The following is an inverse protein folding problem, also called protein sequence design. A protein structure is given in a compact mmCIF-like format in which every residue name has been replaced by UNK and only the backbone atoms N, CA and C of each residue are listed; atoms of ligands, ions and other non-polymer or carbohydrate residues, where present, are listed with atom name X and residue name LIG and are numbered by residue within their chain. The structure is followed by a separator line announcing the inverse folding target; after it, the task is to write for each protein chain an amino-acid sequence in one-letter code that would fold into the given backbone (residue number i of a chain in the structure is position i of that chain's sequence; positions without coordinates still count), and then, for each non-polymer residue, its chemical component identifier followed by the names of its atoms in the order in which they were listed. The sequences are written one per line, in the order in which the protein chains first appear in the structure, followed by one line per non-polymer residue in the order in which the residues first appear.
data_IF_527948935262
#
_entry.id   IF_527948935262
#
_cell.length_a   1.000
_cell.length_b   1.000
_cell.length_c   1.000
_cell.angle_alpha   90.00
_cell.angle_beta   90.00
_cell.angle_gamma   90.00
#
_symmetry.space_group_name_H-M   'P 1'
#
loop_
_entity.id
_entity.type
_entity.pdbx_description
1 polymer ?
#
# COMPACT_ATOMS: atom_id res chain seq x y z
N UNK A 1 -6.06 15.99 -15.07
CA UNK A 1 -6.73 16.29 -14.13
C UNK A 1 -7.22 14.54 -13.54
N UNK A 2 -6.85 14.88 -11.93
CA UNK A 2 -6.87 13.35 -10.81
C UNK A 2 -8.08 13.49 -10.91
N UNK A 3 -9.01 11.46 -11.11
CA UNK A 3 -10.40 11.27 -10.99
C UNK A 3 -10.22 10.36 -10.52
N UNK A 4 -10.42 10.43 -8.56
CA UNK A 4 -10.06 9.10 -7.59
C UNK A 4 -10.82 8.21 -8.26
N UNK A 5 -11.87 8.24 -8.78
CA UNK A 5 -12.61 6.97 -9.09
C UNK A 5 -12.12 6.03 -10.35
N UNK A 6 -11.34 6.42 -10.78
CA UNK A 6 -9.67 5.58 -11.65
C UNK A 6 -9.50 4.56 -11.14
N UNK A 7 -8.75 5.27 -9.97
CA UNK A 7 -7.66 4.74 -9.10
C UNK A 7 -7.75 4.00 -7.50
N UNK A 8 -8.91 4.07 -7.22
CA UNK A 8 -9.14 3.65 -5.53
C UNK A 8 -10.40 2.50 -6.04
N UNK A 9 -10.07 1.58 -5.40
CA UNK A 9 -11.28 0.42 -5.57
C UNK A 9 -11.50 0.10 -3.79
N UNK A 10 -13.26 0.21 -4.00
CA UNK A 10 -13.38 0.34 -2.33
C UNK A 10 -14.28 -0.90 -2.22
N UNK A 11 -14.05 -1.68 -0.81
CA UNK A 11 -14.71 -2.73 -0.65
C UNK A 11 -14.16 -3.86 -0.93
N UNK A 12 -12.82 -3.82 -1.63
CA UNK A 12 -12.11 -4.89 -2.34
C UNK A 12 -11.92 -6.40 -1.43
N UNK A 13 -11.77 -5.89 -0.30
CA UNK A 13 -12.07 -7.60 0.77
C UNK A 13 -13.03 -7.20 1.96
N UNK A 14 -13.68 -8.51 2.38
CA UNK A 14 -14.47 -8.38 3.75
C UNK A 14 -14.05 -8.01 5.12
N UNK A 15 -14.66 -7.57 5.91
CA UNK A 15 -14.76 -7.26 7.24
C UNK A 15 -14.21 -8.55 7.61
N UNK A 16 -14.11 -9.75 7.57
CA UNK A 16 -13.81 -11.05 7.93
C UNK A 16 -12.32 -11.37 7.50
N UNK A 17 -12.09 -11.20 5.85
CA UNK A 17 -10.97 -10.93 5.52
C UNK A 17 -9.72 -10.27 5.78
N UNK A 18 -10.43 -8.86 6.00
CA UNK A 18 -9.45 -8.19 6.87
C UNK A 18 -9.01 -8.51 8.33
N UNK A 19 -10.06 -9.10 8.95
CA UNK A 19 -9.70 -9.55 10.08
C UNK A 19 -8.25 -10.74 10.20
N UNK A 20 -8.69 -11.67 9.17
CA UNK A 20 -7.83 -12.90 8.78
C UNK A 20 -6.44 -12.14 8.14
N UNK A 21 -6.68 -11.60 7.72
CA UNK A 21 -5.38 -10.96 7.24
C UNK A 21 -4.41 -10.31 8.33
N UNK A 22 -5.27 -9.50 9.26
CA UNK A 22 -4.46 -8.60 9.94
C UNK A 22 -3.93 -9.69 11.28
N UNK A 23 -4.88 -10.97 11.60
CA UNK A 23 -4.59 -11.76 12.53
C UNK A 23 -2.61 -12.67 12.01
N UNK A 24 -2.50 -12.91 10.42
CA UNK A 24 -1.81 -13.32 9.57
C UNK A 24 -0.70 -12.38 9.76
N UNK A 25 -0.86 -11.41 9.92
CA UNK A 25 0.26 -10.01 9.66
C UNK A 25 0.95 -10.03 10.80
N UNK A 26 1.98 -10.07 11.46
CA UNK A 26 3.17 -10.22 12.75
C UNK A 26 2.75 -8.52 13.43
N UNK A 27 2.42 -8.46 14.80
CA UNK A 27 1.71 -7.24 15.58
C UNK A 27 3.22 -6.98 16.40
N UNK A 28 3.73 -6.57 14.88
CA UNK A 28 5.25 -5.60 15.21
C UNK A 28 5.26 -3.72 15.11
N UNK A 29 6.14 -2.97 15.81
CA UNK A 29 5.87 -1.83 15.95
C UNK A 29 7.69 -1.43 15.90
N UNK A 30 7.85 -0.40 15.51
CA UNK A 30 9.05 0.77 15.67
C UNK A 30 8.93 1.19 16.38
N UNK A 31 10.19 2.33 17.15
CA UNK A 31 9.81 3.09 18.05
C UNK A 31 9.56 4.40 17.19
N UNK A 32 9.93 4.79 16.02
CA UNK A 32 10.18 6.04 15.75
C UNK A 32 9.13 5.98 14.26
N UNK A 33 9.10 4.99 14.13
CA UNK A 33 8.04 5.17 12.14
C UNK A 33 7.67 3.44 12.09
N UNK A 34 6.96 3.90 11.05
CA UNK A 34 6.46 2.65 10.51
C UNK A 34 7.13 1.31 10.76
N UNK A 35 6.78 0.11 10.70
CA UNK A 35 7.38 -1.17 10.88
C UNK A 35 7.35 -1.55 9.62
N UNK A 36 8.72 -2.19 8.39
CA UNK A 36 8.11 -2.42 7.47
C UNK A 36 9.09 -3.63 7.02
N UNK A 37 7.46 -4.91 6.65
CA UNK A 37 8.87 -6.26 6.25
C UNK A 37 8.10 -6.49 4.78
N UNK A 38 9.35 -7.26 4.05
CA UNK A 38 9.55 -6.60 2.54
C UNK A 38 9.69 -8.62 2.37
N UNK A 39 8.98 -8.42 1.28
CA UNK A 39 9.18 -10.47 0.76
C UNK A 39 9.06 -9.81 -1.10
N UNK A 40 9.98 -11.21 -1.60
CA UNK A 40 9.79 -11.22 -3.18
C UNK A 40 11.05 -10.48 -3.41
N UNK A 41 11.63 -9.69 -4.24
CA UNK A 41 12.37 -9.23 -4.34
C UNK A 41 12.37 -7.74 -4.85
N UNK A 42 13.03 -7.19 -3.43
CA UNK A 42 12.60 -5.74 -3.35
C UNK A 42 13.74 -4.95 -3.96
N UNK A 43 13.31 -3.76 -4.54
CA UNK A 43 14.35 -2.73 -5.00
C UNK A 43 15.11 -2.02 -3.82
N UNK A 44 14.35 -1.93 -2.87
CA UNK A 44 14.76 -1.32 -1.97
C UNK A 44 16.03 -2.08 -0.91
N UNK A 45 16.73 -2.99 -0.97
CA UNK A 45 17.27 -3.80 -0.43
C UNK A 45 18.99 -3.95 -1.24
N UNK A 46 19.80 -3.59 -1.07
CA UNK A 46 20.87 -3.86 -2.19
C UNK A 46 21.48 -5.33 -2.48
N UNK A 47 21.36 -5.95 -1.32
CA UNK A 47 21.27 -7.37 -1.91
C UNK A 47 20.53 -8.17 -2.42
N UNK A 48 19.63 -7.10 -3.47
CA UNK A 48 18.52 -8.46 -3.89
C UNK A 48 17.88 -9.90 -3.23
N UNK A 49 17.81 -9.80 -2.02
CA UNK A 49 17.53 -10.81 -1.50
C UNK A 49 16.03 -11.29 -1.96
N UNK A 50 15.59 -12.52 -2.71
CA UNK A 50 14.51 -12.86 -2.70
C UNK A 50 13.98 -13.90 -1.57
N UNK A 51 13.33 -13.20 -0.83
CA UNK A 51 12.27 -13.54 0.45
C UNK A 51 11.28 -14.48 0.26
N UNK A 52 11.18 -15.35 0.57
CA UNK A 52 9.86 -16.48 0.31
C UNK A 52 8.75 -15.69 0.85
N UNK A 53 7.50 -15.44 -0.49
CA UNK A 53 6.23 -14.51 0.10
C UNK A 53 4.88 -15.86 0.79
N UNK A 54 5.13 -15.42 2.08
CA UNK A 54 3.82 -15.89 2.91
C UNK A 54 2.59 -15.86 2.05
N UNK A 55 2.14 -17.46 2.09
CA UNK A 55 1.06 -17.88 1.59
C UNK A 55 -0.46 -16.72 1.29
N UNK A 56 -0.32 -16.13 2.37
CA UNK A 56 -1.46 -15.66 2.94
C UNK A 56 -1.65 -14.39 1.67
N UNK A 57 -0.36 -14.09 1.63
CA UNK A 57 -0.14 -12.46 0.23
C UNK A 57 -0.27 -12.91 -0.87
N UNK A 58 0.06 -14.12 -1.12
CA UNK A 58 -0.30 -14.97 -2.33
C UNK A 58 -1.52 -15.16 -2.88
N UNK A 59 -2.42 -15.29 -2.12
CA UNK A 59 -3.84 -15.74 -2.02
C UNK A 59 -4.18 -14.45 -1.87
N UNK A 60 -3.85 -13.16 -1.35
CA UNK A 60 -4.78 -12.24 -1.48
C UNK A 60 -4.14 -11.57 -3.04
N UNK A 61 -2.99 -11.85 -3.69
CA UNK A 61 -2.83 -11.36 -4.43
C UNK A 61 -4.01 -11.94 -5.59
N UNK A 62 -3.86 -13.44 -5.90
CA UNK A 62 -4.90 -14.09 -6.47
C UNK A 62 -5.98 -13.75 -6.30
N UNK A 63 -6.73 -13.29 -5.06
CA UNK A 63 -8.26 -12.39 -4.83
C UNK A 63 -8.13 -11.30 -5.84
N UNK A 64 -7.24 -10.53 -5.46
CA UNK A 64 -7.20 -8.97 -6.36
C UNK A 64 -7.33 -9.49 -7.89
N UNK A 65 -6.43 -10.28 -8.11
CA UNK A 65 -6.17 -10.70 -9.50
C UNK A 65 -7.58 -10.83 -9.90
N UNK A 66 -8.29 -11.75 -9.60
CA UNK A 66 -9.39 -12.13 -9.89
C UNK A 66 -10.59 -11.24 -9.94
N UNK A 67 -10.23 -10.17 -9.16
CA UNK A 67 -11.34 -9.62 -9.08
C UNK A 67 -10.80 -8.41 -10.24
N UNK A 68 -9.38 -8.33 -10.98
CA UNK A 68 -9.73 -7.45 -11.69
C UNK A 68 -9.04 -6.61 -11.50
N UNK A 69 -8.30 -6.48 -10.21
CA UNK A 69 -8.14 -5.25 -9.62
C UNK A 69 -6.31 -4.68 -9.55
N UNK A 70 -6.02 -6.44 -9.37
CA UNK A 70 -4.15 -6.44 -9.94
C UNK A 70 -4.31 -7.02 -11.12
N UNK A 71 -3.25 -6.11 -12.03
CA UNK A 71 -3.35 -6.39 -13.38
C UNK A 71 -1.60 -6.84 -14.19
N UNK A 72 -1.18 -7.17 -12.71
CA UNK A 72 -0.03 -7.18 -12.94
C UNK A 72 0.31 -8.35 -11.89
N UNK A 73 1.39 -9.23 -12.37
CA UNK A 73 2.36 -10.51 -11.50
C UNK A 73 3.20 -9.49 -10.54
N UNK A 74 2.98 -9.22 -9.26
CA UNK A 74 3.74 -9.12 -8.16
C UNK A 74 5.10 -9.33 -8.46
N UNK A 75 5.96 -8.54 -8.29
CA UNK A 75 7.57 -9.07 -7.61
C UNK A 75 7.85 -8.87 -6.40
N UNK A 76 7.61 -7.33 -5.83
CA UNK A 76 7.79 -7.12 -4.41
C UNK A 76 6.40 -7.09 -3.90
N UNK A 77 6.48 -7.88 -2.62
CA UNK A 77 5.18 -7.58 -1.41
C UNK A 77 5.80 -6.75 -0.35
N UNK A 78 5.78 -5.54 0.20
CA UNK A 78 5.73 -4.98 1.19
C UNK A 78 4.47 -4.17 2.22
N UNK A 79 4.63 -4.95 3.21
CA UNK A 79 3.91 -4.77 4.41
C UNK A 79 4.59 -3.53 5.59
N UNK A 80 3.31 -2.36 5.28
CA UNK A 80 4.00 -1.24 6.42
C UNK A 80 3.00 -1.87 7.12
N UNK A 81 3.32 -1.73 8.58
CA UNK A 81 2.46 -1.44 9.65
C UNK A 81 2.87 -0.20 10.92
N UNK A 82 1.73 0.85 11.13
CA UNK A 82 1.90 2.19 11.30
C UNK A 82 0.93 1.51 12.57
N UNK A 83 1.64 2.82 13.83
CA UNK A 83 0.91 2.78 15.10
C UNK A 83 0.58 4.29 14.93
N UNK A 84 -0.13 4.81 15.88
CA UNK A 84 -0.43 5.82 16.31
C UNK A 84 0.37 7.27 16.11
N UNK A 85 0.50 8.42 15.09
CA UNK A 85 0.85 9.08 14.66
C UNK A 85 2.35 8.78 13.76
N UNK A 86 2.23 7.74 13.49
CA UNK A 86 2.96 7.72 11.93
C UNK A 86 2.74 8.30 10.73
N UNK A 87 3.64 8.80 10.41
CA UNK A 87 3.11 8.80 8.69
C UNK A 87 4.42 8.78 7.59
N UNK A 88 4.10 9.45 6.51
CA UNK A 88 5.01 9.06 5.26
C UNK A 88 4.97 10.42 4.81
N UNK A 89 6.01 11.46 4.94
CA UNK A 89 6.53 12.57 4.07
C UNK A 89 6.30 12.11 2.45
N UNK A 90 6.25 13.45 1.68
CA UNK A 90 5.90 13.46 0.47
C UNK A 90 7.31 12.59 -0.21
N UNK A 91 7.29 11.98 -1.12
CA UNK A 91 7.65 11.19 -1.64
C UNK A 91 7.43 10.21 -3.31
N UNK A 92 8.29 10.14 -4.39
CA UNK A 92 8.02 8.82 -5.51
C UNK A 92 9.10 7.95 -5.03
N UNK A 93 8.34 6.91 -4.98
CA UNK A 93 8.99 5.09 -4.71
C UNK A 93 10.03 5.37 -5.89
N UNK A 94 10.88 4.08 -5.53
CA UNK A 94 11.85 3.84 -6.58
C UNK A 94 11.22 2.71 -7.62
N UNK A 95 11.87 3.15 -8.96
CA UNK A 95 11.25 2.68 -9.87
C UNK A 95 10.24 3.10 -10.61
N UNK A 96 9.65 2.40 -12.03
CA UNK A 96 8.29 2.61 -12.15
C UNK A 96 7.16 2.07 -12.53
N UNK A 97 7.78 0.77 -12.32
CA UNK A 97 6.65 -0.10 -11.92
C UNK A 97 4.83 0.25 -11.20
N UNK A 98 4.04 -0.04 -11.85
CA UNK A 98 2.66 -0.14 -11.14
C UNK A 98 2.42 -0.14 -9.90
N UNK A 99 1.91 0.22 -9.17
CA UNK A 99 2.07 0.48 -7.88
C UNK A 99 0.35 -0.15 -7.36
N UNK A 100 0.11 -1.24 -6.55
CA UNK A 100 -1.57 -1.51 -6.04
C UNK A 100 -1.22 -1.72 -4.65
N UNK A 101 -2.06 -0.48 -3.63
CA UNK A 101 -1.36 -0.18 -2.19
C UNK A 101 -3.06 -0.75 -1.71
N UNK A 102 -3.39 -1.90 -0.74
CA UNK A 102 -4.56 -2.20 -0.04
C UNK A 102 -4.32 -1.47 1.26
N UNK A 103 -5.01 -1.12 1.83
CA UNK A 103 -5.55 -0.57 2.62
C UNK A 103 -6.23 -1.13 4.06
N UNK A 104 -6.49 -1.57 5.22
CA UNK A 104 -6.90 -1.89 5.90
C UNK A 104 -6.54 -1.71 7.42
N UNK A 105 -7.47 -1.77 8.31
CA UNK A 105 -8.06 -1.03 9.75
C UNK A 105 -8.21 0.14 9.81
N UNK A 106 -7.60 0.92 9.41
CA UNK A 106 -7.69 2.89 9.96
C UNK A 106 -7.87 3.28 8.80
N UNK A 107 -9.13 4.05 8.10
CA UNK A 107 -8.98 5.10 7.47
C UNK A 107 -8.04 6.48 7.23
N UNK A 108 -6.89 6.97 6.28
CA UNK A 108 -5.82 7.78 6.37
C UNK A 108 -6.51 8.91 5.49
N UNK A 109 -5.85 10.02 5.63
CA UNK A 109 -5.76 10.64 4.75
C UNK A 109 -4.66 10.87 3.26
N UNK A 110 -4.69 10.69 2.28
CA UNK A 110 -3.46 10.16 1.28
C UNK A 110 -3.33 11.56 0.48
N UNK A 111 -2.30 11.95 0.31
CA UNK A 111 -2.04 13.16 -0.24
C UNK A 111 -1.24 12.95 -2.08
N UNK A 112 -1.67 13.65 -2.59
CA UNK A 112 -0.65 13.62 -4.01
C UNK A 112 -0.25 15.11 -4.76
N UNK A 113 1.23 15.77 -5.24
CA UNK A 113 1.45 16.68 -5.11
C UNK A 113 2.41 16.46 -6.23
N UNK A 114 2.34 17.64 -7.29
CA UNK A 114 3.43 17.82 -8.30
C UNK A 114 3.38 19.67 -8.67
N UNK A 115 4.61 19.77 -8.21
CA UNK A 115 4.75 21.63 -8.41
C UNK A 115 3.33 21.89 -7.48
N UNK A 116 3.16 23.32 -7.76
CA UNK A 116 1.61 23.71 -6.70
C UNK A 116 0.37 22.93 -6.87
N UNK A 117 0.44 21.94 -7.39
CA UNK A 117 -0.72 21.25 -7.69
C UNK A 117 -0.98 19.92 -6.37
N UNK A 118 -2.08 20.16 -5.68
CA UNK A 118 -2.17 19.17 -4.52
C UNK A 118 -3.39 18.74 -4.71
N UNK A 119 -3.73 17.62 -4.44
CA UNK A 119 -4.86 16.70 -4.39
C UNK A 119 -4.75 15.98 -3.10
N UNK A 120 -5.86 15.45 -2.48
CA UNK A 120 -5.88 15.07 -0.82
C UNK A 120 -7.38 14.24 -1.06
N UNK A 121 -7.50 13.28 -0.47
CA UNK A 121 -8.49 12.32 -0.54
C UNK A 121 -8.21 11.54 0.63
N UNK A 122 -9.76 11.12 1.21
CA UNK A 122 -9.80 10.08 2.54
C UNK A 122 -9.90 8.53 1.58
N UNK A 123 -8.54 7.96 2.24
CA UNK A 123 -8.02 6.42 1.33
C UNK A 123 -8.78 5.74 2.85
N UNK A 124 -10.29 4.75 2.58
CA UNK A 124 -11.14 4.39 3.03
C UNK A 124 -10.07 2.75 3.39
N UNK A 125 -10.52 2.26 4.98
CA UNK A 125 -9.88 0.65 5.20
C UNK A 125 -10.51 -0.23 3.76
N UNK A 126 -9.73 -1.13 3.51
CA UNK A 126 -10.46 -2.95 2.49
C UNK A 126 -10.74 -2.06 1.49
N UNK A 127 -9.91 -1.14 0.96
CA UNK A 127 -9.60 0.04 -0.30
C UNK A 127 -8.34 -0.66 -0.88
N UNK A 128 -8.10 -0.47 -2.23
CA UNK A 128 -7.20 -0.66 -2.70
C UNK A 128 -7.19 0.52 -3.73
N UNK A 129 -5.76 1.36 -3.90
CA UNK A 129 -5.35 2.42 -4.99
C UNK A 129 -4.42 2.25 -5.93
N UNK A 130 -4.69 2.20 -7.11
CA UNK A 130 -3.83 1.85 -7.83
C UNK A 130 -2.69 3.14 -8.11
N UNK A 131 -1.91 3.64 -8.02
CA UNK A 131 -0.92 4.43 -8.81
C UNK A 131 -0.08 3.40 -10.13
N UNK A 132 -0.32 4.54 -11.34
CA UNK A 132 0.14 4.06 -12.65
C UNK A 132 0.16 5.34 -13.20
N UNK A 133 0.87 5.52 -14.63
CA UNK A 133 1.37 6.57 -15.55
C UNK A 133 1.93 7.81 -14.42
N UNK A 134 1.92 8.77 -14.91
CA UNK A 134 2.56 10.29 -14.36
C UNK A 134 2.03 10.16 -12.52
N UNK A 135 1.21 9.87 -12.28
CA UNK A 135 0.91 9.99 -10.63
C UNK A 135 1.23 8.59 -9.91
N UNK A 136 2.39 7.62 -10.65
CA UNK A 136 3.64 6.83 -10.35
C UNK A 136 4.80 7.82 -10.20
N UNK A 137 4.61 7.99 -11.47
CA UNK A 137 6.34 8.09 -11.82
C UNK A 137 6.34 9.72 -11.21
N UNK A 138 5.64 11.06 -11.37
CA UNK A 138 6.01 12.57 -11.49
C UNK A 138 5.08 13.08 -10.14
N UNK A 139 4.38 12.37 -9.94
CA UNK A 139 3.40 12.86 -8.57
C UNK A 139 4.33 12.56 -7.21
N UNK A 140 4.79 13.05 -6.48
CA UNK A 140 4.76 13.03 -5.43
C UNK A 140 3.69 12.31 -4.06
N UNK A 141 3.41 11.67 -3.87
CA UNK A 141 2.53 11.23 -2.07
C UNK A 141 3.01 11.08 -1.14
N UNK A 142 2.25 11.13 -0.33
CA UNK A 142 2.52 11.28 1.57
C UNK A 142 0.99 10.80 2.01
N UNK A 143 1.53 10.26 3.53
CA UNK A 143 0.31 10.16 3.83
C UNK A 143 0.43 10.50 5.62
N UNK A 144 -0.87 11.44 6.22
CA UNK A 144 -0.67 11.62 7.33
C UNK A 144 -0.27 11.30 8.23
N UNK A 145 -1.03 11.71 8.97
CA UNK A 145 -0.27 11.34 10.67
C UNK A 145 -1.58 9.99 11.19
N UNK A 146 -1.41 8.95 11.07
CA UNK A 146 -2.54 7.77 11.40
C UNK A 146 -3.18 8.00 12.94
N UNK A 147 -4.41 7.78 12.94
CA UNK A 147 -5.26 7.85 14.14
C UNK A 147 -5.01 6.98 15.16
N UNK A 148 -4.68 5.56 14.15
CA UNK A 148 -4.85 4.26 14.89
C UNK A 148 -3.76 3.12 14.37
N UNK A 149 -3.52 2.19 14.44
CA UNK A 149 -3.56 1.13 13.66
C UNK A 149 -3.50 1.26 12.36
N UNK A 150 -3.03 1.15 11.46
CA UNK A 150 -2.84 0.95 9.95
C UNK A 150 -2.07 -0.26 9.82
N UNK A 151 -2.14 -1.13 8.66
CA UNK A 151 -1.43 -2.15 7.89
C UNK A 151 -2.04 -1.41 6.36
N UNK A 152 -0.70 -1.31 5.21
CA UNK A 152 -1.12 -1.49 4.15
C UNK A 152 -0.33 -2.26 3.32
N UNK A 153 -0.50 -3.53 2.26
CA UNK A 153 0.15 -4.35 1.45
C UNK A 153 -0.03 -3.86 0.33
N UNK A 154 1.71 -3.33 -0.06
CA UNK A 154 1.68 -2.76 -1.49
C UNK A 154 2.83 -3.91 -2.54
N UNK A 155 1.95 -3.88 -3.75
CA UNK A 155 2.33 -4.62 -4.85
C UNK A 155 2.64 -4.16 -5.51
N UNK A 156 3.84 -4.69 -6.07
CA UNK A 156 5.44 -3.95 -7.30
C UNK A 156 5.51 -5.37 -8.31
#
# INVERSE_FOLDING_TARGET
MFNLDDYLYRDVISVEEENELNQNIPNLTRKYSRKILRYGVSKYDNNLISLEVPQYLLDLSDKLTNLGILKFVPKDYTINIYKPNDFIDYHIDLGDDDTLILSILTPINFNLRKGDEKVSFEFPQRSALLLTGEYRTDWQHSIEPVTDRRISVVFR
#
